data_IF_307855221734
#
_entry.id   IF_307855221734
#
_cell.length_a   1.000
_cell.length_b   1.000
_cell.length_c   1.000
_cell.angle_alpha   90.00
_cell.angle_beta   90.00
_cell.angle_gamma   90.00
#
_symmetry.space_group_name_H-M   'P 1'
#
loop_
_entity.id
_entity.type
_entity.pdbx_description
1 polymer ?
#
# COMPACT_ATOMS: atom_id res chain seq x y z
N UNK A 1 -39.64 -16.10 -23.94
CA UNK A 1 -38.79 -16.70 -23.15
C UNK A 1 -37.98 -15.91 -21.68
N UNK A 2 -39.09 -15.08 -21.05
CA UNK A 2 -38.21 -14.26 -19.93
C UNK A 2 -37.29 -14.27 -19.17
N UNK A 3 -35.84 -13.83 -19.23
CA UNK A 3 -34.90 -14.11 -17.90
C UNK A 3 -34.89 -13.60 -16.95
N UNK A 4 -35.37 -14.62 -15.59
CA UNK A 4 -35.70 -14.45 -14.66
C UNK A 4 -34.28 -13.58 -14.19
N UNK A 5 -34.67 -12.67 -13.61
CA UNK A 5 -33.85 -11.39 -12.84
C UNK A 5 -33.50 -12.14 -11.49
N UNK A 6 -31.44 -12.26 -11.38
CA UNK A 6 -31.63 -12.78 -9.77
C UNK A 6 -31.89 -11.50 -8.86
N UNK A 7 -32.22 -11.92 -7.62
CA UNK A 7 -32.28 -11.14 -6.61
C UNK A 7 -30.76 -10.25 -6.34
N UNK A 8 -31.14 -8.77 -6.95
CA UNK A 8 -30.20 -8.43 -5.53
C UNK A 8 -30.01 -8.81 -4.58
N UNK A 9 -28.82 -8.83 -3.33
CA UNK A 9 -28.51 -8.90 -2.64
C UNK A 9 -28.33 -8.11 -1.27
N UNK A 10 -29.61 -8.06 -0.90
CA UNK A 10 -30.07 -7.03 0.03
C UNK A 10 -29.17 -6.93 1.27
N UNK A 11 -28.33 -7.59 1.61
CA UNK A 11 -28.12 -7.77 2.86
C UNK A 11 -26.94 -7.22 2.76
N UNK A 12 -26.14 -6.09 1.85
CA UNK A 12 -25.09 -5.25 1.88
C UNK A 12 -25.02 -4.69 2.95
N UNK A 13 -25.85 -4.23 3.58
CA UNK A 13 -26.08 -2.31 4.41
C UNK A 13 -27.12 -2.89 5.82
N UNK A 14 -27.67 -4.29 6.05
CA UNK A 14 -28.71 -4.08 7.04
C UNK A 14 -27.66 -4.64 8.30
N UNK A 15 -27.40 -3.98 9.26
CA UNK A 15 -26.89 -4.60 10.51
C UNK A 15 -27.79 -5.13 11.31
N UNK A 16 -27.98 -6.44 11.70
CA UNK A 16 -29.22 -6.79 12.00
C UNK A 16 -29.27 -6.61 13.38
N UNK A 17 -28.80 -5.70 13.90
CA UNK A 17 -29.08 -4.79 15.90
C UNK A 17 -28.60 -3.91 15.77
N UNK A 18 -29.46 -2.79 16.26
CA UNK A 18 -29.46 -0.96 17.14
C UNK A 18 -28.41 -1.25 17.71
N UNK A 19 -27.90 -2.08 18.23
CA UNK A 19 -26.78 -1.73 18.76
C UNK A 19 -25.50 -2.27 18.88
N UNK A 20 -25.08 -3.03 17.64
CA UNK A 20 -24.06 -2.85 16.38
C UNK A 20 -24.30 -1.52 15.55
N UNK A 21 -24.87 -0.92 15.52
CA UNK A 21 -24.67 0.95 14.61
C UNK A 21 -24.53 1.57 15.31
N UNK A 22 -25.02 1.37 16.87
CA UNK A 22 -23.98 2.32 18.04
C UNK A 22 -23.05 1.90 18.37
N UNK A 23 -22.42 0.88 18.28
CA UNK A 23 -21.05 0.60 18.64
C UNK A 23 -20.22 0.90 17.43
N UNK A 24 -20.59 0.54 15.88
CA UNK A 24 -20.10 1.07 14.79
C UNK A 24 -19.23 2.60 14.62
N UNK A 25 -20.66 3.49 15.69
CA UNK A 25 -20.14 4.95 15.35
C UNK A 25 -19.10 5.47 16.42
N UNK A 26 -18.82 4.24 17.27
CA UNK A 26 -17.52 4.55 17.86
C UNK A 26 -15.90 4.08 17.35
N UNK A 27 -15.00 4.86 17.65
CA UNK A 27 -13.93 3.80 17.54
C UNK A 27 -13.38 2.58 17.76
N UNK A 28 -13.26 1.63 17.16
CA UNK A 28 -12.70 0.29 17.15
C UNK A 28 -12.18 -0.29 19.06
N UNK A 29 -11.74 0.67 19.41
CA UNK A 29 -11.15 0.48 20.77
C UNK A 29 -11.44 1.19 21.93
N UNK A 30 -12.80 1.72 21.64
CA UNK A 30 -13.56 2.87 22.48
C UNK A 30 -13.69 1.55 24.01
N UNK A 31 -13.52 2.36 24.98
CA UNK A 31 -13.74 1.75 25.93
C UNK A 31 -12.18 1.50 26.78
N UNK A 32 -11.31 1.32 26.02
CA UNK A 32 -9.62 0.74 26.28
C UNK A 32 -9.21 2.00 27.48
N UNK A 33 -9.37 3.52 27.32
CA UNK A 33 -8.71 4.83 27.98
C UNK A 33 -9.00 4.17 29.08
N UNK A 34 -10.22 3.39 29.82
CA UNK A 34 -10.42 3.80 31.08
C UNK A 34 -9.56 2.50 31.67
N UNK A 35 -8.71 1.66 31.07
CA UNK A 35 -8.08 0.27 31.76
C UNK A 35 -6.55 1.18 31.90
N UNK A 36 -6.46 0.42 33.20
CA UNK A 36 -4.99 0.70 33.63
C UNK A 36 -3.98 0.31 32.89
N UNK A 37 -2.52 0.94 32.88
CA UNK A 37 -1.51 -0.15 32.43
C UNK A 37 -1.05 -0.53 33.22
N UNK A 38 -0.76 -2.26 32.37
CA UNK A 38 -0.35 -2.92 33.12
C UNK A 38 0.95 -3.48 32.63
N UNK A 39 1.50 -4.80 33.17
CA UNK A 39 2.68 -5.18 32.42
C UNK A 39 2.74 -6.07 31.40
N UNK A 40 3.58 -6.55 30.74
CA UNK A 40 3.32 -7.06 29.02
C UNK A 40 2.93 -8.53 29.70
N UNK A 41 3.15 -9.16 30.76
CA UNK A 41 2.34 -10.52 30.94
C UNK A 41 1.00 -10.35 31.01
N UNK A 42 0.65 -9.35 32.05
CA UNK A 42 -0.88 -8.96 32.20
C UNK A 42 -1.49 -8.97 31.03
N UNK A 43 -0.66 -7.64 30.40
CA UNK A 43 -1.59 -7.05 28.88
C UNK A 43 -1.83 -8.57 28.25
N UNK A 44 -1.14 -9.41 27.87
CA UNK A 44 -1.87 -10.41 26.93
C UNK A 44 -1.92 -11.62 27.64
N UNK A 45 -2.10 -11.48 28.99
CA UNK A 45 -2.78 -12.78 28.98
C UNK A 45 -4.01 -13.63 28.50
N UNK A 46 -5.30 -12.61 28.63
CA UNK A 46 -6.23 -13.33 27.98
C UNK A 46 -5.73 -13.55 26.49
N UNK A 47 -4.80 -13.40 25.76
CA UNK A 47 -4.61 -13.76 24.36
C UNK A 47 -3.88 -15.01 24.88
N UNK A 48 -3.13 -15.76 25.11
CA UNK A 48 -2.49 -16.88 25.84
C UNK A 48 -3.22 -17.94 25.27
N UNK A 49 -4.50 -18.43 25.63
CA UNK A 49 -5.35 -19.40 25.12
C UNK A 49 -5.43 -19.65 23.25
N UNK A 50 -5.40 -18.27 23.15
CA UNK A 50 -5.77 -17.99 21.36
C UNK A 50 -4.41 -17.80 20.92
N UNK A 51 -3.57 -17.34 21.07
CA UNK A 51 -1.96 -16.92 20.19
C UNK A 51 -1.22 -18.31 20.52
N UNK A 52 -0.84 -19.03 19.79
CA UNK A 52 -0.04 -20.23 19.48
C UNK A 52 1.28 -19.21 20.34
N UNK A 53 2.32 -20.11 20.86
CA UNK A 53 3.84 -19.21 21.23
C UNK A 53 3.50 -17.97 21.58
N UNK A 54 2.79 -17.41 22.24
CA UNK A 54 2.87 -16.27 22.99
C UNK A 54 3.57 -16.11 23.83
N UNK A 55 3.99 -16.92 24.91
CA UNK A 55 4.66 -16.56 26.08
C UNK A 55 6.76 -16.66 25.81
N UNK A 56 6.40 -17.37 24.39
CA UNK A 56 8.00 -16.74 23.65
C UNK A 56 8.27 -15.83 23.30
N UNK A 57 7.44 -15.24 22.47
CA UNK A 57 7.19 -13.96 21.96
C UNK A 57 7.28 -13.16 23.27
N UNK A 58 6.84 -13.00 24.13
CA UNK A 58 6.94 -11.78 25.31
C UNK A 58 8.15 -12.02 25.97
N UNK A 59 9.02 -13.52 26.13
CA UNK A 59 10.07 -13.59 26.47
C UNK A 59 11.32 -12.78 25.41
N UNK A 60 11.06 -13.05 24.16
CA UNK A 60 12.36 -12.49 23.00
C UNK A 60 11.84 -10.95 23.34
N UNK A 61 10.44 -10.45 23.19
CA UNK A 61 10.48 -8.48 23.20
C UNK A 61 10.98 -8.51 24.37
N UNK A 62 10.78 -9.08 25.44
CA UNK A 62 11.74 -8.50 27.55
C UNK A 62 12.99 -8.85 26.70
N UNK A 63 13.46 -9.31 26.21
CA UNK A 63 14.70 -9.91 26.02
C UNK A 63 15.44 -8.60 24.84
N UNK A 64 14.92 -8.22 24.30
CA UNK A 64 15.90 -8.10 22.85
C UNK A 64 15.28 -6.24 22.70
N UNK A 65 13.96 -5.51 23.59
CA UNK A 65 13.56 -4.28 23.36
C UNK A 65 14.43 -3.29 23.77
N UNK A 66 14.83 -2.22 23.49
CA UNK A 66 15.13 -1.09 23.98
C UNK A 66 15.13 -0.68 25.75
N UNK A 67 16.28 -1.11 26.17
CA UNK A 67 16.25 -1.01 28.16
C UNK A 67 16.60 0.22 28.17
N UNK A 68 17.24 1.07 27.54
CA UNK A 68 18.12 2.30 27.31
C UNK A 68 17.33 3.79 27.35
N UNK A 69 15.82 3.26 27.49
CA UNK A 69 15.19 4.54 27.22
C UNK A 69 14.75 5.54 28.58
N UNK A 70 14.86 6.53 28.83
CA UNK A 70 14.62 7.04 30.18
C UNK A 70 12.89 7.94 30.49
N UNK A 71 12.31 7.62 28.49
CA UNK A 71 11.22 7.78 28.56
C UNK A 71 9.29 6.83 28.75
N UNK A 72 10.14 5.60 28.32
CA UNK A 72 8.94 4.78 28.28
C UNK A 72 9.65 3.42 29.70
N UNK A 73 8.57 2.75 30.14
CA UNK A 73 8.87 1.45 31.08
C UNK A 73 9.32 0.24 30.21
N UNK A 74 10.32 -0.84 31.00
CA UNK A 74 10.57 -1.49 30.31
C UNK A 74 9.49 -2.49 29.19
N UNK A 75 8.68 -2.43 30.09
CA UNK A 75 7.24 -3.30 29.64
C UNK A 75 6.60 -2.86 28.56
N UNK A 76 6.70 -1.25 28.48
CA UNK A 76 6.18 -0.68 27.51
C UNK A 76 7.67 -0.05 25.86
N UNK A 77 8.95 -0.31 26.64
CA UNK A 77 9.26 -1.10 25.43
C UNK A 77 9.05 -2.23 25.07
N UNK A 78 9.04 -3.39 26.07
CA UNK A 78 8.96 -4.35 25.20
C UNK A 78 7.41 -4.68 24.36
N UNK A 79 6.43 -3.96 24.96
CA UNK A 79 4.91 -3.77 24.21
C UNK A 79 5.25 -3.29 22.40
N UNK A 80 6.22 -2.34 22.17
CA UNK A 80 6.58 -2.17 20.77
C UNK A 80 7.29 -2.84 19.90
N UNK A 81 8.35 -3.80 20.68
CA UNK A 81 9.03 -4.56 20.14
C UNK A 81 7.63 -5.79 19.67
N UNK A 82 7.48 -6.08 20.91
CA UNK A 82 6.23 -7.59 20.54
C UNK A 82 5.21 -7.03 19.07
N UNK A 83 4.72 -5.76 19.31
CA UNK A 83 4.13 -5.40 17.97
C UNK A 83 5.11 -5.28 16.38
N UNK A 84 6.22 -5.03 16.51
CA UNK A 84 7.04 -4.99 15.41
C UNK A 84 7.51 -6.59 15.01
N UNK A 85 7.98 -7.68 15.82
CA UNK A 85 8.23 -8.76 15.65
C UNK A 85 7.11 -9.49 14.52
N UNK A 86 7.85 -10.21 13.25
CA UNK A 86 6.73 -10.92 12.54
C UNK A 86 6.21 -12.07 13.23
N UNK A 87 5.38 -12.26 13.59
CA UNK A 87 4.42 -13.16 14.15
C UNK A 87 3.43 -13.36 14.37
N UNK A 88 2.44 -14.65 15.07
CA UNK A 88 1.15 -14.90 14.96
C UNK A 88 0.45 -13.73 15.54
N UNK A 89 1.21 -13.34 16.65
CA UNK A 89 0.59 -11.97 17.92
C UNK A 89 0.19 -10.67 16.44
N UNK A 90 1.59 -10.83 15.42
CA UNK A 90 1.00 -9.24 15.17
C UNK A 90 -0.45 -9.45 13.87
N UNK A 91 -0.38 -10.56 13.40
CA UNK A 91 -1.11 -10.94 12.53
C UNK A 91 -2.31 -11.19 12.83
N UNK A 92 -2.79 -11.67 14.10
CA UNK A 92 -3.57 -11.89 14.78
C UNK A 92 -4.48 -10.41 14.92
N UNK A 93 -3.22 -10.00 15.68
CA UNK A 93 -3.68 -7.98 16.34
C UNK A 93 -4.62 -7.71 15.06
N UNK A 94 -3.77 -7.19 14.15
CA UNK A 94 -3.90 -6.43 12.58
C UNK A 94 -5.57 -7.33 12.36
N UNK A 95 -5.41 -8.63 12.21
CA UNK A 95 -6.94 -9.23 12.12
C UNK A 95 -8.28 -8.49 12.84
N UNK A 96 -7.94 -8.97 13.70
CA UNK A 96 -8.78 -8.03 15.56
C UNK A 96 -9.12 -6.86 15.06
N UNK A 97 -8.18 -6.04 14.80
CA UNK A 97 -8.01 -4.79 14.15
C UNK A 97 -9.19 -4.16 12.89
N UNK A 98 -9.23 -4.90 12.47
CA UNK A 98 -9.84 -4.74 10.87
C UNK A 98 -11.30 -5.39 10.82
N UNK A 99 -11.44 -6.12 12.13
CA UNK A 99 -12.77 -6.95 12.48
C UNK A 99 -14.23 -6.08 12.53
N UNK A 100 -15.11 -6.13 11.51
CA UNK A 100 -16.25 -5.27 11.94
C UNK A 100 -16.74 -5.65 12.99
N UNK A 101 -16.87 -7.45 13.83
CA UNK A 101 -17.54 -7.64 15.41
C UNK A 101 -16.17 -6.91 16.06
N UNK A 102 -16.44 -5.63 16.76
CA UNK A 102 -15.75 -5.08 17.57
C UNK A 102 -15.38 -5.68 19.11
N UNK A 103 -16.43 -6.79 19.50
CA UNK A 103 -16.12 -7.55 20.24
C UNK A 103 -14.95 -8.34 20.57
N UNK A 104 -14.57 -8.62 19.36
CA UNK A 104 -13.48 -9.64 19.04
C UNK A 104 -11.77 -8.87 19.27
N UNK A 105 -11.96 -7.39 19.65
CA UNK A 105 -11.13 -6.99 20.08
C UNK A 105 -10.59 -6.28 21.57
N UNK A 106 -11.72 -6.78 22.28
CA UNK A 106 -11.92 -6.41 23.54
C UNK A 106 -10.79 -7.37 24.42
N UNK A 107 -10.27 -8.47 23.85
CA UNK A 107 -9.46 -9.30 24.68
C UNK A 107 -8.33 -8.47 24.73
N UNK A 108 -7.84 -7.70 23.64
CA UNK A 108 -6.84 -7.09 23.11
C UNK A 108 -6.77 -5.43 24.04
N UNK A 109 -7.61 -5.46 24.41
CA UNK A 109 -7.81 -3.84 24.97
C UNK A 109 -6.41 -3.65 26.25
N UNK A 110 -5.93 -4.62 27.22
CA UNK A 110 -4.95 -4.31 28.13
C UNK A 110 -3.61 -4.27 27.21
N UNK A 111 -3.07 -5.10 26.28
CA UNK A 111 -1.98 -4.90 25.17
C UNK A 111 -2.30 -3.78 24.80
N UNK A 112 -3.37 -2.96 24.05
CA UNK A 112 -3.48 -2.02 23.30
C UNK A 112 -3.37 -0.73 24.31
N UNK A 113 -3.19 -1.11 25.34
CA UNK A 113 -3.58 0.43 25.93
C UNK A 113 -1.95 0.11 26.53
N UNK A 114 -1.12 -0.58 26.84
CA UNK A 114 0.30 -0.62 27.64
C UNK A 114 1.07 -0.28 25.95
N UNK A 115 0.76 -0.69 24.61
CA UNK A 115 0.97 -0.37 23.72
C UNK A 115 0.94 1.05 23.10
N UNK A 116 -0.16 1.70 23.56
CA UNK A 116 -0.52 3.13 23.09
C UNK A 116 0.20 4.06 23.78
N UNK A 117 0.54 3.72 25.23
CA UNK A 117 0.93 4.46 26.35
C UNK A 117 2.14 4.45 25.90
N UNK A 118 2.76 3.74 25.84
CA UNK A 118 4.48 3.68 25.17
C UNK A 118 4.19 4.94 24.18
N UNK A 119 3.63 4.59 23.04
CA UNK A 119 3.84 5.31 21.62
C UNK A 119 3.31 6.51 22.17
N UNK A 120 2.48 7.28 23.13
CA UNK A 120 2.26 8.54 23.68
C UNK A 120 3.48 9.57 24.62
N UNK A 121 4.54 8.60 25.04
CA UNK A 121 5.38 8.96 25.58
C UNK A 121 6.70 9.35 25.06
N UNK A 122 6.66 8.96 23.18
CA UNK A 122 7.82 9.12 22.43
C UNK A 122 8.04 10.26 21.63
N UNK A 123 9.23 10.86 21.59
CA UNK A 123 8.91 12.25 21.13
C UNK A 123 8.70 12.06 19.54
N UNK A 124 7.56 13.05 18.91
CA UNK A 124 7.69 12.66 17.71
C UNK A 124 8.67 13.18 17.16
N UNK A 125 9.25 12.79 15.72
CA UNK A 125 10.38 12.75 15.05
C UNK A 125 9.53 13.44 13.23
N UNK A 126 9.89 14.64 13.12
CA UNK A 126 9.77 14.90 11.87
C UNK A 126 11.08 14.63 10.79
N UNK A 127 10.58 13.19 9.97
CA UNK A 127 10.90 12.93 9.34
C UNK A 127 11.18 12.29 8.05
N UNK A 128 11.62 11.54 6.79
CA UNK A 128 11.11 11.28 5.49
C UNK A 128 10.86 9.80 5.63
N UNK A 129 9.56 9.60 5.83
CA UNK A 129 9.15 7.94 5.64
C UNK A 129 9.02 7.94 4.31
N UNK A 130 9.51 6.88 3.71
CA UNK A 130 9.46 6.48 2.53
C UNK A 130 8.42 5.41 2.43
N UNK A 131 7.20 6.22 2.28
CA UNK A 131 5.69 5.07 1.77
C UNK A 131 5.82 5.09 0.40
N UNK A 132 5.74 3.44 -0.58
CA UNK A 132 4.98 3.42 -2.00
C UNK A 132 3.69 2.85 -1.85
N UNK A 133 3.15 3.21 -3.11
CA UNK A 133 1.73 2.44 -3.55
C UNK A 133 2.22 1.89 -4.44
N UNK A 134 1.96 0.51 -4.60
CA UNK A 134 1.69 -0.16 -6.18
C UNK A 134 0.54 -0.44 -5.80
N UNK A 135 0.53 -0.95 -7.36
CA UNK A 135 -0.71 -2.41 -8.25
C UNK A 135 -0.42 -2.12 -9.76
N UNK A 136 -0.86 -3.45 -9.98
CA UNK A 136 -1.02 -3.56 -11.36
C UNK A 136 -2.40 -3.47 -12.28
N UNK A 137 -2.07 -3.12 -13.56
CA UNK A 137 -3.47 -2.84 -14.44
C UNK A 137 -4.67 -1.50 -13.74
N UNK A 138 -5.67 -1.51 -13.34
CA UNK A 138 -6.64 -0.48 -12.50
C UNK A 138 -5.83 0.00 -11.57
N UNK A 139 -5.23 -0.70 -11.07
CA UNK A 139 -4.14 -0.69 -9.53
C UNK A 139 -2.85 0.02 -9.52
N UNK A 140 -2.48 -0.01 -11.21
CA UNK A 140 -1.03 0.49 -11.65
C UNK A 140 -1.48 2.05 -11.76
N UNK A 141 -2.89 2.49 -12.46
CA UNK A 141 -3.50 3.70 -12.73
C UNK A 141 -3.77 4.27 -11.50
N UNK A 142 -4.55 3.46 -10.33
CA UNK A 142 -4.54 4.33 -8.88
C UNK A 142 -3.66 4.58 -8.24
N UNK A 143 -2.38 3.84 -8.15
CA UNK A 143 -1.14 3.74 -7.64
C UNK A 143 -0.37 5.27 -7.98
N UNK A 144 -0.26 5.56 -9.33
CA UNK A 144 -0.32 6.41 -9.85
C UNK A 144 -0.99 8.20 -9.14
N UNK A 145 -2.61 8.03 -9.41
CA UNK A 145 -3.55 8.47 -8.46
C UNK A 145 -3.34 9.14 -7.35
N UNK A 146 -3.01 7.99 -7.01
CA UNK A 146 -2.74 8.10 -4.93
C UNK A 146 -1.61 8.79 -4.53
N UNK A 147 -0.54 8.38 -5.51
CA UNK A 147 0.64 9.44 -5.23
C UNK A 147 0.78 10.52 -5.55
N UNK A 148 -0.10 11.16 -6.39
CA UNK A 148 0.17 12.51 -7.07
C UNK A 148 -1.15 13.08 -6.38
N UNK A 149 -1.84 12.52 -5.97
CA UNK A 149 -3.15 13.01 -5.33
C UNK A 149 -2.41 13.60 -3.60
N UNK A 150 -1.77 13.29 -3.12
CA UNK A 150 -0.85 12.97 -2.13
C UNK A 150 0.61 12.77 -1.75
N UNK A 151 1.34 13.59 -2.45
CA UNK A 151 2.41 13.46 -3.12
C UNK A 151 3.45 13.52 -1.19
N UNK A 152 2.88 14.03 -0.29
CA UNK A 152 3.30 14.25 1.24
C UNK A 152 3.24 12.91 2.04
N UNK A 153 2.32 12.02 1.13
CA UNK A 153 2.12 10.77 2.33
C UNK A 153 2.54 9.48 1.20
N UNK A 154 2.75 9.65 -0.09
CA UNK A 154 3.23 8.54 -0.76
C UNK A 154 4.13 9.19 -1.69
N UNK A 155 5.60 9.00 -1.27
CA UNK A 155 7.04 9.00 -2.02
C UNK A 155 7.11 8.21 -3.13
N UNK A 156 6.81 7.56 -3.65
CA UNK A 156 7.06 6.38 -4.37
C UNK A 156 5.59 5.64 -4.93
N UNK A 157 5.47 5.42 -6.11
CA UNK A 157 4.56 5.08 -7.23
C UNK A 157 4.83 4.00 -8.27
N UNK A 158 4.61 2.49 -8.29
CA UNK A 158 4.89 1.32 -8.53
C UNK A 158 3.94 0.93 -9.19
N UNK A 159 4.16 1.21 -10.68
CA UNK A 159 2.60 1.09 -11.37
C UNK A 159 3.13 -0.08 -13.00
N UNK A 160 2.66 -1.25 -12.91
CA UNK A 160 2.95 -2.02 -13.25
C UNK A 160 1.79 -2.42 -14.46
N UNK A 161 2.17 -2.10 -15.83
CA UNK A 161 1.17 -2.54 -17.25
C UNK A 161 -0.09 -1.94 -16.72
N UNK A 162 0.04 -0.26 -16.47
CA UNK A 162 -0.96 0.87 -16.21
C UNK A 162 -1.79 0.60 -16.68
N UNK A 163 -3.06 1.07 -16.42
CA UNK A 163 -4.36 1.37 -17.39
C UNK A 163 -4.16 2.99 -17.38
N UNK A 164 -3.16 3.26 -18.27
CA UNK A 164 -2.94 5.01 -18.76
C UNK A 164 -4.45 4.90 -19.52
N UNK A 165 -4.36 3.62 -20.67
CA UNK A 165 -5.45 3.97 -21.78
C UNK A 165 -7.39 4.59 -20.88
N UNK A 166 -7.26 4.09 -19.89
CA UNK A 166 -8.43 3.93 -18.84
C UNK A 166 -8.98 5.59 -19.62
N UNK A 167 -10.55 5.61 -19.69
CA UNK A 167 -10.67 6.84 -20.20
C UNK A 167 -10.49 7.51 -21.67
N UNK A 168 -9.67 7.10 -22.00
CA UNK A 168 -8.99 7.35 -23.69
C UNK A 168 -9.48 6.35 -24.53
N UNK A 169 -9.10 5.40 -24.67
CA UNK A 169 -9.37 4.13 -25.18
C UNK A 169 -10.68 3.17 -24.47
N UNK A 170 -11.24 3.26 -25.95
CA UNK A 170 -12.68 2.62 -26.10
C UNK A 170 -12.48 0.80 -25.87
N UNK A 171 -12.68 -0.07 -25.07
CA UNK A 171 -12.49 -1.58 -25.43
C UNK A 171 -14.06 -1.89 -25.75
N UNK A 172 -14.89 -2.17 -26.88
CA UNK A 172 -15.21 -2.86 -27.34
C UNK A 172 -15.07 -3.67 -28.11
N UNK A 173 -14.93 -5.09 -28.52
CA UNK A 173 -14.59 -5.96 -29.41
C UNK A 173 -16.40 -5.92 -29.98
N UNK A 174 -15.95 -5.65 -31.55
CA UNK A 174 -14.58 -5.87 -32.56
C UNK A 174 -14.14 -4.68 -33.41
N UNK A 175 -14.65 -3.73 -32.87
CA UNK A 175 -14.13 -2.52 -33.27
C UNK A 175 -13.32 -1.96 -33.22
N UNK A 176 -11.84 -1.29 -32.85
CA UNK A 176 -11.16 -0.48 -32.14
C UNK A 176 -11.31 0.69 -32.75
N UNK A 177 -12.18 1.40 -31.90
CA UNK A 177 -12.33 2.99 -32.69
C UNK A 177 -11.26 3.77 -31.82
N UNK A 178 -10.09 3.75 -31.95
CA UNK A 178 -9.15 4.47 -31.37
C UNK A 178 -9.97 5.71 -31.45
N UNK A 179 -10.05 6.34 -30.23
CA UNK A 179 -10.44 7.67 -30.07
C UNK A 179 -8.52 7.86 -29.41
N UNK A 180 -7.56 8.46 -30.89
CA UNK A 180 -6.30 8.84 -29.97
C UNK A 180 -6.46 10.36 -29.81
N UNK A 181 -6.98 10.02 -28.74
CA UNK A 181 -6.63 11.62 -27.55
C UNK A 181 -5.22 10.95 -26.84
N UNK A 182 -4.23 11.96 -27.03
CA UNK A 182 -3.35 12.33 -26.29
C UNK A 182 -3.31 12.17 -24.33
N UNK A 183 -2.36 11.45 -23.17
CA UNK A 183 -2.40 11.67 -22.18
C UNK A 183 -2.05 13.40 -22.01
N UNK A 184 -1.44 13.69 -22.65
CA UNK A 184 -0.91 15.23 -22.67
C UNK A 184 -3.03 15.46 -22.27
N UNK A 185 -3.63 15.48 -22.81
CA UNK A 185 -4.41 16.18 -23.13
C UNK A 185 -5.90 15.42 -22.10
N UNK A 186 -5.85 14.32 -21.84
CA UNK A 186 -6.45 13.55 -20.53
C UNK A 186 -6.48 14.35 -19.00
N UNK A 187 -7.98 13.81 -18.64
CA UNK A 187 -8.14 14.28 -17.05
C UNK A 187 -7.42 13.91 -16.55
N UNK A 188 -6.61 12.67 -16.21
CA UNK A 188 -5.49 12.16 -15.32
C UNK A 188 -4.56 13.35 -15.46
N UNK A 189 -3.80 13.42 -16.27
CA UNK A 189 -2.71 14.58 -16.95
C UNK A 189 -3.07 16.18 -16.52
N UNK A 190 -4.54 16.51 -16.61
CA UNK A 190 -5.13 17.49 -16.69
C UNK A 190 -5.26 17.65 -15.05
N UNK A 191 -5.71 16.85 -14.15
CA UNK A 191 -6.03 17.14 -12.70
C UNK A 191 -4.88 17.24 -11.71
N UNK A 192 -3.16 17.14 -12.40
CA UNK A 192 -1.91 16.82 -11.87
C UNK A 192 -1.32 17.69 -12.79
N UNK A 193 -1.40 18.05 -13.54
CA UNK A 193 -0.39 19.34 -14.06
C UNK A 193 0.60 20.06 -13.30
N UNK A 194 -0.20 20.38 -12.52
CA UNK A 194 0.45 21.59 -11.19
C UNK A 194 1.55 20.42 -10.18
N UNK A 195 1.16 19.74 -9.58
CA UNK A 195 1.51 18.82 -9.30
C UNK A 195 3.03 18.23 -10.26
N UNK A 196 2.26 17.49 -10.97
CA UNK A 196 3.84 16.95 -11.85
C UNK A 196 4.75 18.01 -11.97
N UNK A 197 4.08 19.60 -12.70
CA UNK A 197 5.83 20.77 -12.52
C UNK A 197 6.00 21.17 -11.01
N UNK A 198 5.85 20.47 -9.88
CA UNK A 198 6.41 21.01 -9.04
C UNK A 198 7.85 20.19 -8.39
N UNK A 199 8.24 20.83 -7.67
CA UNK A 199 9.95 20.07 -7.49
C UNK A 199 9.37 18.78 -6.31
N UNK A 200 8.47 18.77 -5.92
CA UNK A 200 8.32 18.00 -4.80
C UNK A 200 7.34 16.38 -5.46
N UNK A 201 7.77 15.59 -5.91
CA UNK A 201 6.86 15.03 -6.95
C UNK A 201 7.32 13.35 -6.07
N UNK A 202 6.72 12.49 -5.93
CA UNK A 202 7.09 10.95 -5.95
C UNK A 202 7.67 10.28 -6.78
N UNK A 203 9.23 9.27 -6.36
CA UNK A 203 9.65 9.05 -7.37
C UNK A 203 8.87 7.67 -7.84
N UNK A 204 8.46 7.90 -9.33
CA UNK A 204 7.40 6.72 -10.35
C UNK A 204 8.58 5.73 -11.15
N UNK A 205 8.03 4.69 -10.72
CA UNK A 205 7.90 3.83 -11.35
C UNK A 205 7.15 2.98 -12.53
N UNK A 206 7.11 2.76 -13.64
CA UNK A 206 6.29 2.90 -14.94
C UNK A 206 7.30 0.97 -15.29
N UNK A 207 6.34 -0.17 -15.26
CA UNK A 207 6.53 -1.04 -16.23
C UNK A 207 5.10 -1.64 -17.16
N UNK A 208 5.75 -2.49 -17.89
CA UNK A 208 5.08 -3.14 -19.02
C UNK A 208 5.83 -4.57 -19.71
N UNK A 209 5.13 -5.51 -19.81
CA UNK A 209 6.20 -6.46 -21.04
C UNK A 209 5.28 -6.26 -22.25
N UNK A 210 6.26 -7.12 -23.66
CA UNK A 210 6.04 -6.84 -24.71
C UNK A 210 5.76 -8.46 -25.58
N UNK A 211 5.24 -8.98 -24.18
CA UNK A 211 4.49 -10.87 -25.10
C UNK A 211 3.26 -10.68 -24.87
N UNK A 212 3.07 -11.29 -26.19
CA UNK A 212 1.43 -11.43 -26.23
C UNK A 212 0.97 -12.97 -25.11
N UNK A 213 0.32 -12.76 -24.18
CA UNK A 213 -0.71 -13.88 -23.44
C UNK A 213 -1.10 -14.42 -24.14
N UNK A 214 -1.09 -15.63 -23.99
CA UNK A 214 -1.87 -17.06 -24.29
C UNK A 214 -3.53 -16.87 -24.89
N UNK A 215 -4.03 -16.15 -24.25
CA UNK A 215 -4.59 -15.10 -24.12
C UNK A 215 -5.03 -13.40 -25.14
N UNK A 216 -6.23 -13.98 -25.88
CA UNK A 216 -6.15 -12.57 -26.83
C UNK A 216 -6.38 -11.38 -26.32
N UNK A 217 -7.04 -11.66 -25.16
CA UNK A 217 -7.56 -10.60 -23.78
C UNK A 217 -6.76 -9.94 -23.28
N UNK A 218 -5.79 -10.44 -22.68
CA UNK A 218 -4.50 -10.11 -21.96
C UNK A 218 -3.71 -9.23 -22.84
N UNK A 219 -3.25 -10.19 -24.37
CA UNK A 219 -2.50 -9.53 -25.27
C UNK A 219 -2.59 -8.27 -25.43
N UNK A 220 -4.20 -7.93 -26.13
CA UNK A 220 -4.80 -6.92 -26.40
C UNK A 220 -4.45 -5.35 -25.06
N UNK A 221 -4.41 -6.12 -24.16
CA UNK A 221 -4.12 -5.16 -22.47
C UNK A 221 -2.85 -4.96 -22.62
N UNK A 222 -2.19 -5.36 -22.26
CA UNK A 222 -0.78 -5.37 -22.59
C UNK A 222 -0.03 -4.81 -23.32
N UNK A 223 -0.57 -4.78 -24.61
CA UNK A 223 -0.29 -3.79 -25.98
C UNK A 223 -0.71 -2.29 -25.43
N UNK A 224 -1.89 -2.60 -25.50
CA UNK A 224 -2.69 -0.91 -24.63
C UNK A 224 -1.89 -0.23 -23.61
N UNK A 225 -1.69 -1.09 -22.35
CA UNK A 225 -0.62 -0.62 -21.00
C UNK A 225 0.56 -0.38 -22.13
N UNK A 226 1.59 -0.98 -22.65
CA UNK A 226 2.87 -0.64 -23.34
C UNK A 226 2.94 0.92 -24.38
N UNK A 227 1.43 0.90 -25.04
CA UNK A 227 1.65 1.77 -26.20
C UNK A 227 1.18 3.23 -25.20
N UNK A 228 0.60 3.12 -23.89
CA UNK A 228 0.45 4.42 -23.02
C UNK A 228 1.09 4.38 -22.35
N UNK A 229 1.91 3.42 -21.58
CA UNK A 229 3.26 3.85 -20.68
C UNK A 229 4.71 4.23 -21.50
N UNK A 230 4.34 3.70 -22.82
CA UNK A 230 5.48 4.47 -23.65
C UNK A 230 5.12 6.30 -23.93
N UNK A 231 3.90 6.42 -24.14
CA UNK A 231 3.25 7.89 -24.27
C UNK A 231 3.70 8.70 -23.25
N UNK A 232 3.38 8.32 -21.69
CA UNK A 232 3.04 8.43 -20.40
C UNK A 232 4.78 9.34 -20.27
N UNK A 233 5.46 8.29 -20.31
CA UNK A 233 7.19 8.47 -19.95
C UNK A 233 8.05 9.49 -21.14
N UNK A 234 7.18 9.28 -22.30
CA UNK A 234 7.81 10.52 -23.03
C UNK A 234 7.10 12.18 -22.37
N UNK A 235 5.84 11.87 -22.19
CA UNK A 235 5.35 13.14 -21.63
C UNK A 235 6.01 13.39 -20.23
N UNK A 236 6.30 12.36 -18.96
CA UNK A 236 6.93 12.47 -17.74
C UNK A 236 8.31 13.29 -18.44
N UNK A 237 9.36 12.89 -19.14
CA UNK A 237 10.71 13.16 -19.32
C UNK A 237 10.44 14.56 -19.79
N UNK A 238 9.73 14.75 -20.88
CA UNK A 238 9.91 15.40 -22.43
C UNK A 238 9.45 17.01 -21.42
N UNK A 239 8.25 16.69 -20.98
CA UNK A 239 7.52 18.47 -20.59
C UNK A 239 7.33 18.19 -19.01
N UNK A 240 7.27 17.25 -18.33
CA UNK A 240 7.90 17.31 -17.02
C UNK A 240 9.22 17.47 -16.25
N UNK A 241 10.39 16.83 -16.68
CA UNK A 241 11.64 17.04 -16.76
C UNK A 241 11.71 15.85 -15.65
N UNK A 242 10.96 14.71 -15.95
CA UNK A 242 11.69 13.46 -14.98
C UNK A 242 12.99 13.38 -15.37
N UNK A 243 13.96 12.23 -14.74
CA UNK A 243 15.16 11.46 -15.12
C UNK A 243 14.81 10.33 -15.41
N UNK A 244 14.53 9.96 -16.50
CA UNK A 244 13.93 8.46 -16.97
C UNK A 244 15.53 7.70 -16.70
N UNK A 245 15.36 6.36 -15.73
CA UNK A 245 16.37 5.60 -15.48
C UNK A 245 15.76 3.87 -15.76
N UNK A 246 16.75 3.19 -16.52
CA UNK A 246 16.27 1.76 -16.60
C UNK A 246 16.65 1.39 -14.92
N UNK A 247 15.66 0.23 -14.70
CA UNK A 247 15.54 -0.08 -13.40
C UNK A 247 17.02 -0.80 -13.07
N UNK A 248 17.34 -1.76 -14.08
CA UNK A 248 18.33 -2.29 -13.99
C UNK A 248 20.05 -1.46 -14.17
N UNK A 249 19.73 0.02 -14.91
CA UNK A 249 20.74 0.46 -14.96
C UNK A 249 20.92 1.23 -13.42
N UNK A 250 20.28 1.40 -12.43
CA UNK A 250 19.96 2.09 -11.46
C UNK A 250 21.08 1.52 -10.78
N UNK A 251 21.75 2.81 -10.45
CA UNK A 251 23.51 2.54 -9.18
C UNK A 251 22.99 3.46 -8.06
N UNK A 252 22.24 4.66 -8.16
CA UNK A 252 21.64 5.36 -7.38
C UNK A 252 20.99 6.34 -7.61
N UNK A 253 19.64 6.91 -6.63
CA UNK A 253 18.17 7.87 -6.42
C UNK A 253 19.18 8.94 -6.28
N UNK A 254 18.78 10.18 -7.05
CA UNK A 254 19.17 11.68 -6.25
C UNK A 254 17.71 12.38 -5.76
N UNK A 255 17.44 12.22 -4.98
CA UNK A 255 16.48 12.87 -4.05
C UNK A 255 16.05 14.13 -4.55
N UNK A 256 17.11 14.75 -5.18
CA UNK A 256 16.44 16.29 -5.81
C UNK A 256 16.37 16.66 -7.19
N UNK A 257 16.51 14.87 -7.88
CA UNK A 257 15.07 15.08 -9.26
C UNK A 257 14.20 14.59 -9.16
N UNK A 258 13.37 14.54 -10.03
CA UNK A 258 12.59 14.06 -10.60
C UNK A 258 12.81 12.72 -11.08
N UNK A 259 12.43 11.54 -10.14
CA UNK A 259 12.91 10.39 -10.80
C UNK A 259 11.63 9.42 -11.40
N UNK A 260 12.13 9.11 -13.16
CA UNK A 260 10.98 8.07 -13.78
C UNK A 260 12.14 6.38 -13.54
N UNK A 261 11.32 5.67 -12.82
CA UNK A 261 12.29 4.14 -13.43
C UNK A 261 11.16 3.60 -14.29
N UNK A 262 11.75 3.03 -15.28
CA UNK A 262 11.69 2.35 -16.61
C UNK A 262 11.88 1.04 -15.96
N UNK A 263 10.92 -0.27 -16.65
CA UNK A 263 10.95 -1.66 -17.10
C UNK A 263 10.11 -2.10 -18.31
N UNK A 264 11.18 -2.36 -19.25
CA UNK A 264 10.34 -2.94 -20.80
C UNK A 264 11.34 -4.18 -20.20
N UNK A 265 10.16 -5.20 -19.91
CA UNK A 265 9.91 -6.80 -19.89
C UNK A 265 9.88 -7.44 -21.04
N UNK A 266 11.06 -7.47 -22.13
CA UNK A 266 10.35 -8.31 -23.53
C UNK A 266 9.93 -9.58 -23.49
N UNK A 267 10.01 -10.53 -22.38
CA UNK A 267 9.00 -11.90 -21.93
C UNK A 267 7.62 -11.69 -21.39
N UNK A 268 7.66 -10.16 -20.63
CA UNK A 268 6.63 -9.57 -19.46
C UNK A 268 5.16 -10.21 -20.54
N UNK A 269 4.43 -10.38 -19.69
CA UNK A 269 2.80 -10.78 -19.72
C UNK A 269 1.96 -9.61 -19.12
N UNK A 270 0.54 -9.50 -19.52
CA UNK A 270 -0.30 -8.87 -18.45
C UNK A 270 -0.70 -9.62 -17.40
N UNK A 271 0.30 -10.38 -16.58
CA UNK A 271 -0.40 -11.54 -15.34
C UNK A 271 0.44 -11.09 -14.29
N UNK A 272 0.11 -12.24 -13.15
CA UNK A 272 0.48 -12.15 -11.86
C UNK A 272 2.44 -12.60 -11.88
N UNK A 273 2.12 -13.55 -12.78
CA UNK A 273 3.65 -14.39 -12.61
C UNK A 273 4.96 -12.89 -12.85
N UNK A 274 4.33 -12.22 -13.84
CA UNK A 274 5.24 -11.17 -14.76
C UNK A 274 5.49 -10.21 -13.44
N UNK A 275 4.41 -9.59 -13.26
CA UNK A 275 4.34 -7.95 -12.12
C UNK A 275 4.74 -8.64 -11.17
N UNK A 276 4.95 -10.35 -10.46
CA UNK A 276 5.55 -10.48 -9.52
C UNK A 276 6.95 -10.25 -9.54
N UNK A 277 7.48 -11.11 -10.36
CA UNK A 277 9.19 -11.11 -10.63
C UNK A 277 9.52 -8.98 -10.69
N UNK A 278 8.98 -8.26 -11.57
CA UNK A 278 9.07 -7.17 -12.10
C UNK A 278 8.85 -6.01 -10.35
N UNK A 279 7.48 -6.84 -9.90
CA UNK A 279 7.98 -6.07 -8.11
C UNK A 279 8.95 -6.50 -7.18
N UNK A 280 9.10 -7.48 -7.38
CA UNK A 280 10.45 -7.90 -6.94
C UNK A 280 11.70 -6.96 -7.16
N UNK A 281 12.28 -7.15 -8.84
CA UNK A 281 13.54 -6.17 -8.95
C UNK A 281 13.38 -4.82 -8.40
N UNK A 282 12.19 -4.50 -8.59
CA UNK A 282 11.65 -2.41 -8.29
C UNK A 282 11.87 -2.67 -6.62
N UNK A 283 11.09 -3.26 -5.90
CA UNK A 283 11.32 -2.85 -4.42
C UNK A 283 12.79 -3.42 -3.68
N UNK A 284 13.66 -4.11 -4.26
CA UNK A 284 15.31 -4.16 -4.15
C UNK A 284 15.58 -2.90 -4.59
N UNK A 285 15.50 -2.20 -5.70
CA UNK A 285 16.02 -1.07 -6.23
C UNK A 285 15.67 0.51 -4.85
N UNK A 286 14.65 -0.05 -4.44
CA UNK A 286 13.69 1.17 -3.81
C UNK A 286 14.64 0.88 -2.26
N UNK A 287 14.32 -0.59 -1.95
CA UNK A 287 15.31 -0.79 -0.31
C UNK A 287 16.47 -0.32 -0.70
N UNK A 288 17.52 -0.94 -1.37
CA UNK A 288 18.65 -0.31 -1.23
C UNK A 288 19.07 0.94 -1.70
N UNK A 289 17.86 2.31 -2.31
CA UNK A 289 18.06 3.63 -1.87
C UNK A 289 17.60 3.68 -0.60
N UNK A 290 16.57 3.88 0.05
CA UNK A 290 16.13 3.85 1.23
C UNK A 290 17.12 3.48 2.26
N UNK A 291 17.91 2.44 2.14
CA UNK A 291 18.38 1.96 3.48
C UNK A 291 20.18 2.43 2.96
N UNK A 292 20.31 2.80 2.43
CA UNK A 292 22.04 3.33 1.97
C UNK A 292 22.19 4.52 2.10
N UNK A 293 21.00 5.35 3.43
CA UNK A 293 21.48 6.72 3.57
C UNK A 293 20.95 6.82 5.03
N UNK A 294 21.11 5.55 5.42
CA UNK A 294 21.12 5.48 7.42
C UNK A 294 22.48 5.35 7.54
#
# INVERSE_FOLDING_TARGET
MAQSMTPMNSNRFVNDDVSELQEANHSPIYGYQHLSVMTLEQAVEKLVPSVSNLIDYVAQAKQYCNRNSSLITWDESAAIYLYSMQTDFFSMLNKALRNEKRHVLKPWFAFLKLFLTALEKLPSLNDTVWRGVSGSNLGGLAAFHMALSHPSVFGIAICMSPSFWAGLDFLPLPIMTKYFKSLETSDLIRKYNDVLQSNHVPILYIDWGLTTAWEIHNSLVERLAASRSNEMVDLLTQKYGFKQMAVESVQQINDNEKILLTCIDPYGGHDEIWWDKRLFTIVNVLFDHIWKFQ
#
